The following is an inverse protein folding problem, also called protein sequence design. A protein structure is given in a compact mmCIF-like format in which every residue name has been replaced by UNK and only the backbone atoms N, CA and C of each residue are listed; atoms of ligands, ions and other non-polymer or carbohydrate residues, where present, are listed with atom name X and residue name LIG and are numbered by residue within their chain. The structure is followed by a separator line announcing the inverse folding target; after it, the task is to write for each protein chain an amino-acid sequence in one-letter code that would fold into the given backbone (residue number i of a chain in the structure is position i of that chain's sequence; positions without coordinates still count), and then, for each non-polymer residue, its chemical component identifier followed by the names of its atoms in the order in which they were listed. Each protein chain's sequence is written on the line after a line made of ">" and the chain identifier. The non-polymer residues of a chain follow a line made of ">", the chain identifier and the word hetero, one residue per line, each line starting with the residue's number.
data_IF_458101911644
#
_entry.id   IF_458101911644
#
_cell.length_a   1.000
_cell.length_b   1.000
_cell.length_c   1.000
_cell.angle_alpha   90.00
_cell.angle_beta   90.00
_cell.angle_gamma   90.00
#
_symmetry.space_group_name_H-M   'P 1'
#
loop_
_entity.id
_entity.type
_entity.pdbx_description
1 polymer ?
#
# COMPACT_ATOMS: atom_id res chain seq x y z
N UNK A 1 -5.01 -20.92 7.25
CA UNK A 1 -4.27 -22.04 6.06
C UNK A 1 -2.60 -22.12 7.72
N UNK A 2 -2.15 -21.31 8.09
CA UNK A 2 -0.85 -21.94 9.13
C UNK A 2 -1.32 -22.27 9.99
N UNK A 3 -2.41 -21.96 10.88
CA UNK A 3 -2.94 -22.43 12.02
C UNK A 3 -3.30 -23.92 11.71
N UNK A 4 -3.69 -24.36 10.43
CA UNK A 4 -4.02 -25.66 9.48
C UNK A 4 -3.18 -26.53 9.85
N UNK A 5 -1.94 -25.96 8.73
CA UNK A 5 -1.14 -26.73 8.33
C UNK A 5 -0.02 -27.05 8.94
N UNK A 6 0.47 -25.89 9.96
CA UNK A 6 1.87 -26.11 10.80
C UNK A 6 3.25 -25.73 10.00
N UNK A 7 2.80 -25.30 8.42
CA UNK A 7 3.98 -25.18 7.92
C UNK A 7 3.86 -23.81 6.73
N UNK A 8 5.01 -22.99 6.58
CA UNK A 8 4.63 -21.85 5.53
C UNK A 8 6.03 -21.47 5.29
N UNK A 9 6.21 -20.57 4.46
CA UNK A 9 7.20 -19.84 3.65
C UNK A 9 7.55 -18.61 4.00
N UNK A 10 8.64 -17.97 4.16
CA UNK A 10 8.93 -16.62 3.83
C UNK A 10 9.47 -16.01 2.50
N UNK A 11 9.09 -15.75 1.72
CA UNK A 11 10.00 -15.10 0.85
C UNK A 11 10.26 -13.86 1.17
N UNK A 12 11.95 -13.31 1.34
CA UNK A 12 12.04 -12.17 1.94
C UNK A 12 12.23 -11.25 0.40
N UNK A 13 11.76 -9.68 0.19
CA UNK A 13 11.71 -9.13 -0.57
C UNK A 13 13.06 -8.27 -0.40
N UNK A 14 13.72 -8.07 -1.99
CA UNK A 14 14.34 -7.33 -2.04
C UNK A 14 14.17 -6.51 -2.73
N UNK A 15 14.93 -5.03 -2.84
CA UNK A 15 14.75 -4.11 -3.00
C UNK A 15 14.65 -3.73 -5.17
N UNK A 16 14.87 -4.78 -5.41
CA UNK A 16 14.32 -4.70 -6.60
C UNK A 16 12.94 -5.20 -6.92
N UNK A 17 12.04 -5.05 -5.84
CA UNK A 17 11.00 -5.94 -5.95
C UNK A 17 9.62 -4.41 -6.32
N UNK A 18 8.93 -4.73 -7.39
CA UNK A 18 7.84 -3.69 -7.51
C UNK A 18 6.79 -3.64 -7.10
N UNK A 19 6.17 -2.85 -7.22
CA UNK A 19 4.82 -2.37 -6.46
C UNK A 19 3.80 -3.05 -7.07
N UNK A 20 3.97 -4.13 -8.05
CA UNK A 20 2.62 -5.02 -8.64
C UNK A 20 2.91 -6.48 -7.67
N UNK A 21 3.88 -7.09 -6.71
CA UNK A 21 4.35 -7.73 -6.02
C UNK A 21 2.92 -7.78 -4.79
N UNK A 22 3.11 -5.94 -4.20
CA UNK A 22 2.84 -5.76 -3.12
C UNK A 22 0.84 -5.85 -3.47
N UNK A 23 0.39 -5.55 -4.53
CA UNK A 23 -0.43 -5.19 -5.23
C UNK A 23 -1.43 -6.41 -4.79
N UNK A 24 -0.76 -7.46 -5.92
CA UNK A 24 -0.99 -9.13 -6.19
C UNK A 24 -1.07 -9.71 -4.97
N UNK A 25 -0.11 -9.30 -4.11
CA UNK A 25 -0.34 -10.53 -2.57
C UNK A 25 -0.82 -9.64 -1.45
N UNK A 26 -0.82 -8.37 -1.40
CA UNK A 26 -0.92 -7.71 0.06
C UNK A 26 -2.37 -7.06 -0.44
N UNK A 27 -2.61 -6.89 -1.36
CA UNK A 27 -4.24 -6.31 -1.46
C UNK A 27 -5.62 -7.18 -1.96
N UNK A 28 -5.24 -8.65 -1.46
CA UNK A 28 -6.41 -9.75 -1.74
C UNK A 28 -5.94 -10.58 -1.13
N UNK A 29 -7.05 -11.57 -0.94
CA UNK A 29 -7.24 -12.45 0.16
C UNK A 29 -6.82 -13.95 -0.56
N UNK A 30 -5.82 -14.48 0.01
CA UNK A 30 -5.98 -15.64 -0.52
C UNK A 30 -7.12 -17.10 -0.42
N UNK A 31 -7.97 -16.39 0.19
CA UNK A 31 -9.39 -17.10 0.61
C UNK A 31 -9.69 -17.23 -0.78
N UNK A 32 -10.08 -16.18 -1.41
CA UNK A 32 -10.89 -16.02 -2.32
C UNK A 32 -10.32 -16.10 -3.70
N UNK A 33 -8.77 -15.76 -3.40
CA UNK A 33 -8.25 -15.87 -4.98
C UNK A 33 -7.24 -16.59 -5.01
N UNK A 34 -6.79 -17.74 -5.63
CA UNK A 34 -5.41 -17.95 -6.27
C UNK A 34 -4.72 -17.34 -6.77
N UNK A 35 -3.54 -16.72 -5.63
CA UNK A 35 -2.54 -15.35 -6.54
C UNK A 35 -1.65 -16.32 -6.97
N UNK A 36 -1.56 -17.66 -7.34
CA UNK A 36 -0.37 -18.60 -7.93
C UNK A 36 -0.71 -18.58 -9.29
N UNK A 37 -2.24 -19.04 -9.21
CA UNK A 37 -2.43 -19.25 -10.49
C UNK A 37 -2.21 -18.54 -11.80
N UNK A 38 -1.29 -19.38 -12.41
CA UNK A 38 -0.70 -18.67 -13.55
C UNK A 38 0.92 -17.51 -13.36
N UNK A 39 1.03 -17.86 -12.03
CA UNK A 39 2.29 -16.87 -11.30
C UNK A 39 3.43 -17.71 -12.15
N UNK A 40 4.19 -17.14 -12.74
CA UNK A 40 5.52 -17.61 -13.70
C UNK A 40 6.74 -17.53 -12.22
N UNK A 41 7.04 -16.48 -11.11
CA UNK A 41 7.72 -15.99 -10.82
C UNK A 41 7.40 -16.99 -9.37
N UNK A 42 7.08 -18.08 -9.62
CA UNK A 42 7.10 -19.05 -8.26
C UNK A 42 7.56 -20.22 -8.29
N UNK A 43 8.30 -20.57 -7.33
CA UNK A 43 8.49 -22.21 -7.00
C UNK A 43 8.37 -22.78 -6.18
N UNK A 44 8.55 -24.32 -5.80
CA UNK A 44 8.43 -24.77 -4.41
C UNK A 44 9.48 -25.31 -3.75
N UNK A 45 8.95 -25.08 -2.80
CA UNK A 45 10.57 -25.47 -1.49
C UNK A 45 10.23 -27.03 -1.08
N UNK A 46 11.03 -27.00 -0.40
CA UNK A 46 11.15 -28.51 0.38
C UNK A 46 10.48 -29.24 0.94
N UNK A 47 9.48 -27.90 1.72
CA UNK A 47 8.09 -28.17 2.28
C UNK A 47 6.79 -28.44 1.58
N UNK A 48 6.82 -28.36 0.09
CA UNK A 48 5.75 -28.58 -0.64
C UNK A 48 5.17 -26.67 -0.97
N UNK A 49 5.54 -26.20 -0.18
CA UNK A 49 5.00 -24.68 -0.52
C UNK A 49 5.37 -23.73 -1.51
N UNK A 50 4.73 -23.04 -1.71
CA UNK A 50 5.21 -22.00 -2.82
C UNK A 50 6.05 -21.05 -2.31
N UNK A 51 7.37 -20.38 -2.94
CA UNK A 51 7.75 -18.82 -2.46
C UNK A 51 8.00 -18.30 -4.39
N UNK A 52 8.11 -16.81 -3.46
CA UNK A 52 8.12 -16.38 -5.26
C UNK A 52 9.92 -16.24 -5.57
N UNK A 53 10.26 -16.15 -6.77
CA UNK A 53 12.05 -16.18 -7.53
C UNK A 53 11.83 -14.33 -8.50
N UNK A 54 10.70 -13.58 -7.80
CA UNK A 54 11.71 -12.76 -8.47
C UNK A 54 11.53 -11.47 -7.21
N UNK A 55 12.64 -10.36 -7.17
CA UNK A 55 12.22 -9.50 -6.11
C UNK A 55 12.23 -9.80 -4.76
N UNK A 56 12.94 -11.42 -4.62
CA UNK A 56 13.19 -11.96 -3.40
C UNK A 56 14.94 -12.10 -3.52
N UNK A 57 15.60 -12.09 -2.16
CA UNK A 57 16.87 -12.18 -2.22
C UNK A 57 16.71 -13.69 -0.63
N UNK A 58 15.92 -14.00 -0.46
CA UNK A 58 15.92 -15.57 0.45
C UNK A 58 15.04 -15.57 0.70
N UNK A 59 14.52 -16.88 0.98
CA UNK A 59 13.70 -18.04 1.53
C UNK A 59 13.96 -18.84 2.82
N UNK A 60 12.67 -18.35 3.57
CA UNK A 60 13.06 -19.53 4.82
C UNK A 60 12.01 -20.28 5.08
N UNK A 61 11.57 -21.51 4.39
CA UNK A 61 10.66 -22.52 5.32
C UNK A 61 10.42 -22.76 6.93
N UNK A 62 9.83 -22.71 7.23
CA UNK A 62 9.46 -22.56 8.61
C UNK A 62 8.19 -23.82 9.16
N UNK A 63 8.44 -24.14 9.95
CA UNK A 63 7.34 -25.48 10.83
C UNK A 63 7.39 -25.13 12.14
N UNK A 64 5.75 -24.75 12.22
CA UNK A 64 5.26 -24.06 13.70
C UNK A 64 5.41 -25.21 14.70
N UNK A 65 6.00 -24.72 16.04
CA UNK A 65 6.55 -25.43 16.84
C UNK A 65 5.65 -25.21 18.27
N UNK A 66 5.22 -23.38 18.31
CA UNK A 66 4.32 -23.23 19.14
C UNK A 66 3.25 -21.92 18.70
N UNK A 67 2.20 -21.47 19.39
CA UNK A 67 1.21 -20.65 18.89
C UNK A 67 0.45 -19.92 20.48
N UNK A 68 0.75 -18.76 19.82
CA UNK A 68 0.45 -17.61 20.75
C UNK A 68 -0.87 -16.65 20.61
N UNK A 69 -2.09 -17.10 20.54
CA UNK A 69 -3.32 -16.20 20.75
C UNK A 69 -3.55 -14.75 21.39
N UNK A 70 -3.34 -13.91 20.30
CA UNK A 70 -3.58 -12.34 20.90
C UNK A 70 -5.00 -11.88 20.14
N UNK A 71 -5.76 -10.82 20.55
CA UNK A 71 -7.11 -10.35 20.45
C UNK A 71 -7.12 -10.46 18.83
N UNK A 72 -6.43 -9.71 18.33
CA UNK A 72 -6.55 -9.04 16.41
C UNK A 72 -5.17 -10.57 15.87
N UNK A 73 -4.73 -10.81 16.52
CA UNK A 73 -3.44 -11.48 15.76
C UNK A 73 -2.90 -13.09 16.21
N UNK A 74 -2.37 -13.88 15.93
CA UNK A 74 -1.79 -14.77 16.06
C UNK A 74 -0.27 -15.13 16.22
N UNK A 75 0.41 -14.77 17.19
CA UNK A 75 1.83 -15.26 17.01
C UNK A 75 2.32 -16.48 16.85
N UNK A 76 2.73 -17.02 15.79
CA UNK A 76 3.95 -18.44 15.38
C UNK A 76 4.73 -18.42 15.41
N UNK A 77 5.25 -19.43 16.29
CA UNK A 77 6.61 -19.71 17.36
C UNK A 77 7.30 -20.66 16.00
N UNK A 78 8.45 -20.86 15.37
CA UNK A 78 8.70 -21.87 14.19
C UNK A 78 9.93 -22.39 14.22
N UNK A 79 10.17 -23.89 14.07
CA UNK A 79 11.62 -24.04 14.00
C UNK A 79 11.68 -23.94 12.22
N UNK A 80 13.09 -23.47 11.74
CA UNK A 80 13.53 -22.91 10.53
C UNK A 80 13.80 -24.87 9.83
N UNK A 81 13.42 -24.84 8.75
CA UNK A 81 13.25 -26.09 8.15
C UNK A 81 14.41 -26.29 6.73
N UNK A 82 14.36 -24.97 6.45
CA UNK A 82 15.06 -24.84 5.10
C UNK A 82 15.38 -23.66 5.09
N UNK A 83 16.67 -22.92 4.69
CA UNK A 83 16.91 -21.44 4.09
C UNK A 83 17.53 -20.96 2.88
N UNK A 84 17.33 -20.99 1.98
CA UNK A 84 18.06 -20.27 0.81
C UNK A 84 18.20 -18.65 0.46
N UNK A 85 19.28 -18.66 0.19
CA UNK A 85 19.92 -17.05 -0.20
C UNK A 85 19.77 -17.23 -1.80
N UNK A 86 18.81 -16.47 -2.04
CA UNK A 86 18.44 -16.57 -3.70
C UNK A 86 19.60 -15.18 -4.65
N UNK A 87 19.71 -14.05 -3.92
CA UNK A 87 20.59 -12.97 -4.16
C UNK A 87 21.11 -12.27 -2.89
N UNK A 88 22.32 -11.79 -3.36
CA UNK A 88 23.12 -10.48 -2.80
C UNK A 88 22.20 -9.30 -2.50
N UNK A 89 21.68 -9.09 -3.19
CA UNK A 89 20.40 -7.77 -3.05
C UNK A 89 19.92 -7.06 -1.75
N UNK A 90 20.02 -5.76 -1.11
CA UNK A 90 19.61 -5.67 -0.05
C UNK A 90 18.05 -5.92 0.25
N UNK A 91 17.57 -6.21 1.54
CA UNK A 91 16.36 -6.43 1.68
C UNK A 91 15.76 -5.26 1.46
N UNK A 92 14.06 -5.24 1.17
CA UNK A 92 13.20 -3.71 1.75
C UNK A 92 12.94 -3.99 3.09
N UNK A 93 13.16 -2.84 3.69
CA UNK A 93 12.85 -2.07 4.59
C UNK A 93 11.32 -1.92 4.79
N UNK A 94 10.95 -1.45 5.55
CA UNK A 94 9.49 -0.77 5.59
C UNK A 94 9.01 0.36 5.31
N UNK A 95 10.66 0.93 5.72
CA UNK A 95 10.78 2.65 5.49
C UNK A 95 11.09 2.59 3.75
N UNK A 96 11.72 1.99 3.18
CA UNK A 96 12.01 1.57 2.01
C UNK A 96 10.92 1.47 1.01
N UNK A 97 10.19 0.53 1.70
CA UNK A 97 8.71 0.30 1.22
C UNK A 97 7.88 2.11 0.97
N UNK A 98 7.61 2.75 2.07
CA UNK A 98 7.15 3.98 1.77
C UNK A 98 8.23 5.30 1.19
N UNK A 99 9.19 5.25 1.06
CA UNK A 99 10.13 6.07 0.56
C UNK A 99 9.89 6.07 -1.08
N UNK A 100 10.32 4.81 -1.44
CA UNK A 100 10.25 4.26 -2.90
C UNK A 100 9.69 3.21 -3.78
N UNK A 101 8.98 2.67 -2.97
CA UNK A 101 7.86 1.51 -3.88
C UNK A 101 6.96 2.13 -3.76
N UNK A 102 5.83 2.34 -2.63
CA UNK A 102 4.79 2.58 -2.57
C UNK A 102 4.46 3.82 -3.74
N UNK A 103 3.33 3.83 -4.52
CA UNK A 103 3.18 5.16 -5.20
C UNK A 103 2.91 6.36 -4.13
N UNK A 104 3.35 7.79 -3.94
CA UNK A 104 2.71 8.78 -3.36
C UNK A 104 1.21 8.95 -4.08
N UNK A 105 0.50 9.00 -2.96
CA UNK A 105 -0.55 9.24 -4.12
C UNK A 105 -0.32 10.72 -4.29
N UNK A 106 -0.76 10.45 -6.29
CA UNK A 106 -0.89 11.68 -6.76
C UNK A 106 -2.03 12.16 -6.17
N UNK A 107 -1.58 13.55 -5.48
CA UNK A 107 -2.60 14.53 -5.25
C UNK A 107 -2.91 15.39 -6.52
N UNK A 108 -4.12 14.78 -7.20
CA UNK A 108 -4.35 15.31 -7.77
C UNK A 108 -4.83 16.91 -7.42
N UNK A 109 -3.89 18.00 -7.92
CA UNK A 109 -4.94 19.13 -7.65
C UNK A 109 -6.01 19.75 -8.02
N UNK A 110 -6.91 18.41 -7.66
CA UNK A 110 -8.23 19.56 -7.56
C UNK A 110 -7.95 20.76 -7.15
N UNK A 111 -7.51 21.79 -8.56
CA UNK A 111 -7.32 23.16 -8.32
C UNK A 111 -8.61 23.49 -7.90
N UNK A 112 -8.81 23.88 -6.55
CA UNK A 112 -9.15 24.00 -5.67
C UNK A 112 -9.36 25.82 -6.31
N UNK A 113 -10.53 26.05 -7.22
CA UNK A 113 -10.91 27.20 -8.18
C UNK A 113 -12.08 27.99 -6.90
N UNK A 114 -11.41 28.75 -6.54
CA UNK A 114 -12.54 29.17 -5.53
C UNK A 114 -11.90 31.04 -5.80
N UNK A 115 -12.83 31.94 -5.09
CA UNK A 115 -13.22 33.29 -5.33
C UNK A 115 -12.93 33.76 -4.30
N UNK A 116 -12.32 35.03 -3.91
CA UNK A 116 -11.77 35.40 -2.83
C UNK A 116 -12.52 36.62 -3.02
N UNK A 117 -13.22 37.22 -2.03
CA UNK A 117 -13.70 38.88 -1.68
C UNK A 117 -12.44 40.07 -1.58
N UNK A 118 -12.64 40.61 -2.12
CA UNK A 118 -11.15 41.51 -2.23
C UNK A 118 -11.59 42.04 -0.84
N UNK A 119 -13.16 42.82 -0.55
CA UNK A 119 -13.38 43.68 0.26
C UNK A 119 -12.68 43.01 1.78
N UNK A 120 -13.03 41.90 2.27
CA UNK A 120 -13.68 40.80 3.44
C UNK A 120 -12.46 39.63 3.87
N UNK A 121 -12.20 39.47 2.52
CA UNK A 121 -11.13 37.73 2.36
C UNK A 121 -11.96 36.54 2.69
N UNK A 122 -13.47 36.94 2.65
CA UNK A 122 -14.37 35.66 2.30
C UNK A 122 -13.90 34.87 1.42
N UNK A 123 -13.64 33.51 1.58
CA UNK A 123 -13.48 32.78 0.34
C UNK A 123 -14.56 31.64 0.24
N UNK A 124 -15.12 31.89 -1.20
CA UNK A 124 -16.09 31.28 -2.00
C UNK A 124 -15.45 29.58 -2.68
N UNK A 125 -15.62 28.73 -2.55
CA UNK A 125 -15.15 27.25 -2.68
C UNK A 125 -16.53 26.95 -4.03
N UNK A 126 -15.73 27.06 -5.49
CA UNK A 126 -16.38 26.85 -6.27
C UNK A 126 -16.14 27.25 -7.32
N UNK A 127 -16.04 26.71 -8.84
CA UNK A 127 -15.37 26.88 -10.40
C UNK A 127 -15.93 28.45 -11.11
N UNK A 128 -17.30 28.40 -10.84
CA UNK A 128 -18.27 29.47 -11.47
C UNK A 128 -18.25 30.18 -9.92
N UNK A 129 -18.45 31.54 -9.69
CA UNK A 129 -19.17 32.41 -8.89
C UNK A 129 -20.35 32.92 -9.44
N UNK A 130 -21.65 32.54 -9.12
CA UNK A 130 -22.81 32.95 -9.65
C UNK A 130 -22.98 34.84 -9.17
N UNK A 131 -23.65 34.93 -10.09
CA UNK A 131 -23.33 36.54 -10.32
C UNK A 131 -24.01 37.48 -9.48
N UNK A 132 -25.44 36.84 -8.80
CA UNK A 132 -25.93 37.36 -7.53
C UNK A 132 -25.82 36.68 -6.78
N UNK A 133 -24.09 36.46 -6.41
CA UNK A 133 -23.82 36.01 -5.09
C UNK A 133 -23.74 37.01 -4.27
N UNK A 134 -24.20 37.05 -3.11
CA UNK A 134 -23.65 37.57 -2.20
C UNK A 134 -22.80 37.36 -0.96
N UNK A 135 -21.82 38.61 -0.61
CA UNK A 135 -20.55 37.71 0.28
C UNK A 135 -21.30 37.70 1.45
N UNK A 136 -21.28 36.89 2.26
CA UNK A 136 -22.27 36.33 3.44
C UNK A 136 -21.55 37.33 4.89
N UNK A 137 -20.10 37.44 4.84
CA UNK A 137 -19.44 38.43 5.77
C UNK A 137 -20.08 40.28 5.25
N UNK A 138 -19.39 40.49 4.29
CA UNK A 138 -19.18 42.22 4.32
C UNK A 138 -20.61 42.56 3.36
N UNK A 139 -21.27 41.38 2.72
CA UNK A 139 -22.86 41.66 1.76
C UNK A 139 -22.49 42.49 0.13
N UNK A 140 -21.40 42.47 0.14
CA UNK A 140 -20.81 42.68 -1.36
C UNK A 140 -20.84 42.04 -2.41
N UNK A 141 -21.83 42.38 -3.20
CA UNK A 141 -21.85 42.12 -4.66
C UNK A 141 -20.48 40.59 -4.88
N UNK A 142 -21.29 39.96 -6.07
CA UNK A 142 -19.79 39.08 -6.66
C UNK A 142 -19.47 39.75 -7.63
N UNK A 143 -19.41 41.00 -8.10
CA UNK A 143 -18.12 41.75 -9.12
C UNK A 143 -16.73 41.87 -7.88
N UNK A 144 -17.15 42.08 -6.81
CA UNK A 144 -15.75 42.31 -5.69
C UNK A 144 -15.31 41.13 -5.40
N UNK A 145 -15.32 39.65 -5.97
CA UNK A 145 -14.98 38.97 -5.95
C UNK A 145 -13.62 38.90 -6.85
N UNK A 146 -12.49 37.64 -6.83
CA UNK A 146 -11.22 37.80 -7.48
C UNK A 146 -11.05 35.72 -7.82
N UNK A 147 -11.12 36.01 -9.02
CA UNK A 147 -10.47 33.79 -9.04
C UNK A 147 -8.80 34.11 -8.52
N UNK A 148 -9.33 32.80 -7.25
CA UNK A 148 -7.46 32.42 -6.66
C UNK A 148 -7.37 31.41 -7.49
N UNK A 149 -5.99 31.62 -8.21
CA UNK A 149 -5.76 30.83 -8.87
C UNK A 149 -4.82 29.71 -8.83
#
# INVERSE_FOLDING_TARGET
>A
MIKKTGIFNVSVLSQEVTFDTFKHFGFQSGRDTDKFAGYADAQRSANGLYYLTRGVNALISGKVIETKEFETHTLFIAEVTECRVLSDDPSVTYAYYFEHIKPKPQIMEEKKTGWVCKICGYVYEGEELPADFICPLCKHPASDFEKIS
#
